data_IF_796710675846
#
_entry.id   IF_796710675846
#
_cell.length_a   1.000
_cell.length_b   1.000
_cell.length_c   1.000
_cell.angle_alpha   90.00
_cell.angle_beta   90.00
_cell.angle_gamma   90.00
#
_symmetry.space_group_name_H-M   'P 1'
#
loop_
_entity.id
_entity.type
_entity.pdbx_description
1 polymer ?
#
# COMPACT_ATOMS: atom_id res chain seq x y z
N UNK A 1 -31.52 6.07 -60.56
CA UNK A 1 -30.61 5.57 -59.36
C UNK A 1 -31.17 5.82 -58.33
N UNK A 2 -31.92 5.39 -57.25
CA UNK A 2 -31.89 6.28 -56.18
C UNK A 2 -31.16 5.97 -55.16
N UNK A 3 -29.38 5.65 -55.49
CA UNK A 3 -28.58 6.21 -54.48
C UNK A 3 -28.56 6.81 -53.51
N UNK A 4 -29.05 8.34 -53.79
CA UNK A 4 -28.91 9.39 -52.75
C UNK A 4 -30.41 9.22 -51.84
N UNK A 5 -31.18 8.68 -51.90
CA UNK A 5 -32.36 8.32 -50.87
C UNK A 5 -31.55 7.00 -50.02
N UNK A 6 -31.01 5.92 -50.91
CA UNK A 6 -30.63 5.20 -49.82
C UNK A 6 -29.98 5.55 -48.76
N UNK A 7 -28.84 6.30 -49.33
CA UNK A 7 -27.39 7.14 -48.20
C UNK A 7 -28.34 8.23 -47.25
N UNK A 8 -29.23 8.86 -47.59
CA UNK A 8 -29.98 9.25 -46.79
C UNK A 8 -30.52 9.04 -45.50
N UNK A 9 -31.20 7.91 -46.06
CA UNK A 9 -31.69 6.80 -44.62
C UNK A 9 -30.57 5.88 -44.24
N UNK A 10 -29.73 5.69 -44.70
CA UNK A 10 -28.64 4.76 -43.96
C UNK A 10 -28.16 5.97 -42.60
N UNK A 11 -28.01 7.40 -43.28
CA UNK A 11 -27.02 8.26 -42.10
C UNK A 11 -28.36 8.75 -41.48
N UNK A 12 -29.50 9.06 -41.70
CA UNK A 12 -30.68 8.63 -40.87
C UNK A 12 -30.54 7.55 -39.62
N UNK A 13 -30.57 6.57 -39.58
CA UNK A 13 -30.46 5.19 -38.96
C UNK A 13 -29.23 5.69 -38.06
N UNK A 14 -27.83 5.42 -38.63
CA UNK A 14 -27.05 5.89 -37.90
C UNK A 14 -26.98 7.17 -37.27
N UNK A 15 -27.78 7.83 -37.29
CA UNK A 15 -27.89 8.82 -36.82
C UNK A 15 -28.85 8.77 -35.33
N UNK A 16 -29.88 7.82 -35.71
CA UNK A 16 -30.92 7.46 -34.68
C UNK A 16 -30.22 6.88 -33.55
N UNK A 17 -29.29 5.77 -33.91
CA UNK A 17 -28.67 4.95 -33.25
C UNK A 17 -27.33 5.30 -32.09
N UNK A 18 -26.68 6.74 -33.01
CA UNK A 18 -26.16 7.20 -32.06
C UNK A 18 -26.92 7.75 -30.99
N UNK A 19 -27.67 8.89 -31.23
CA UNK A 19 -28.25 9.60 -30.40
C UNK A 19 -29.04 8.44 -28.92
N UNK A 20 -29.37 7.28 -29.58
CA UNK A 20 -29.99 6.56 -28.75
C UNK A 20 -28.76 6.10 -27.57
N UNK A 21 -27.46 5.55 -28.76
CA UNK A 21 -26.43 5.28 -27.62
C UNK A 21 -26.02 5.98 -26.56
N UNK A 22 -25.59 7.62 -26.94
CA UNK A 22 -25.80 9.10 -26.30
C UNK A 22 -27.05 9.16 -24.90
N UNK A 23 -28.05 8.71 -25.22
CA UNK A 23 -29.30 8.61 -24.48
C UNK A 23 -29.19 7.26 -23.68
N UNK A 24 -28.68 6.50 -23.85
CA UNK A 24 -28.73 5.48 -23.09
C UNK A 24 -27.02 5.57 -21.81
N UNK A 25 -26.32 6.24 -22.66
CA UNK A 25 -24.80 6.18 -21.74
C UNK A 25 -25.23 7.47 -20.64
N UNK A 26 -25.50 8.37 -21.15
CA UNK A 26 -25.51 10.01 -20.26
C UNK A 26 -27.20 9.36 -19.22
N UNK A 27 -28.46 8.51 -19.49
CA UNK A 27 -29.12 8.12 -18.40
C UNK A 27 -28.36 6.87 -17.30
N UNK A 28 -27.36 6.78 -17.67
CA UNK A 28 -26.46 5.61 -16.64
C UNK A 28 -25.93 6.64 -16.00
N UNK A 29 -25.27 6.94 -16.49
CA UNK A 29 -24.54 8.50 -15.79
C UNK A 29 -24.97 8.79 -14.62
N UNK A 30 -26.08 9.60 -15.18
CA UNK A 30 -27.13 10.61 -14.05
C UNK A 30 -27.84 9.02 -13.09
N UNK A 31 -28.23 7.81 -13.79
CA UNK A 31 -28.61 7.04 -12.37
C UNK A 31 -27.27 6.55 -11.45
N UNK A 32 -26.31 6.56 -11.79
CA UNK A 32 -25.06 6.38 -10.78
C UNK A 32 -25.01 7.44 -9.92
N UNK A 33 -24.79 8.45 -10.67
CA UNK A 33 -24.80 9.56 -9.84
C UNK A 33 -25.63 10.29 -8.69
N UNK A 34 -27.09 9.79 -9.51
CA UNK A 34 -27.98 9.49 -8.19
C UNK A 34 -27.85 8.99 -7.28
N UNK A 35 -27.40 7.29 -7.37
CA UNK A 35 -27.55 6.58 -6.23
C UNK A 35 -26.23 6.68 -5.31
N UNK A 36 -25.05 7.29 -6.16
CA UNK A 36 -23.93 7.75 -5.57
C UNK A 36 -24.27 8.86 -4.07
N UNK A 37 -24.87 10.05 -4.74
CA UNK A 37 -25.36 11.12 -3.89
C UNK A 37 -26.26 10.18 -2.21
N UNK A 38 -27.58 9.53 -3.15
CA UNK A 38 -27.96 9.35 -1.87
C UNK A 38 -27.07 8.31 -0.91
N UNK A 39 -26.47 7.30 -1.31
CA UNK A 39 -25.75 6.43 -0.71
C UNK A 39 -24.47 7.20 0.34
N UNK A 40 -24.12 8.15 0.01
CA UNK A 40 -23.35 8.76 0.47
C UNK A 40 -24.14 9.63 2.22
N UNK A 41 -25.35 10.03 1.70
CA UNK A 41 -26.23 10.64 2.67
C UNK A 41 -26.19 9.30 3.48
N UNK A 42 -26.98 8.76 3.06
CA UNK A 42 -27.14 7.12 4.21
C UNK A 42 -26.33 6.58 5.07
N UNK A 43 -24.93 6.59 4.33
CA UNK A 43 -23.73 6.16 5.26
C UNK A 43 -23.52 7.44 6.11
N UNK A 44 -23.17 8.77 5.74
CA UNK A 44 -23.34 9.59 7.17
C UNK A 44 -24.31 9.60 7.82
N UNK A 45 -25.28 9.20 7.84
CA UNK A 45 -26.37 8.87 9.13
C UNK A 45 -26.46 8.09 10.06
N UNK A 46 -25.97 6.82 8.78
CA UNK A 46 -25.34 5.54 9.64
C UNK A 46 -24.42 5.46 10.36
N UNK A 47 -22.95 6.52 10.11
CA UNK A 47 -21.85 6.68 10.90
C UNK A 47 -21.78 7.42 12.18
N UNK A 48 -22.72 8.24 12.14
CA UNK A 48 -23.49 9.15 12.76
C UNK A 48 -24.06 8.43 14.58
N UNK A 49 -25.16 7.34 13.79
CA UNK A 49 -26.09 6.65 14.80
C UNK A 49 -24.56 6.08 15.27
N UNK A 50 -23.83 5.77 14.82
CA UNK A 50 -22.57 4.82 15.73
C UNK A 50 -21.61 5.94 16.58
N UNK A 51 -22.05 7.26 16.93
CA UNK A 51 -21.27 8.14 17.23
C UNK A 51 -20.30 8.61 17.03
N UNK A 52 -19.74 8.49 15.44
CA UNK A 52 -18.59 8.60 14.79
C UNK A 52 -19.29 9.62 13.31
N UNK A 53 -18.41 10.24 12.96
CA UNK A 53 -18.34 11.31 12.09
C UNK A 53 -17.62 11.20 10.54
N UNK A 54 -17.84 11.35 9.64
CA UNK A 54 -17.40 11.75 8.69
C UNK A 54 -16.93 13.12 8.07
N UNK A 55 -15.68 13.31 7.84
CA UNK A 55 -14.96 14.58 7.16
C UNK A 55 -15.73 15.06 6.05
N UNK A 56 -16.06 16.57 6.11
CA UNK A 56 -16.67 17.06 4.55
C UNK A 56 -15.77 16.72 3.58
N UNK A 57 -14.61 16.36 3.78
CA UNK A 57 -13.78 15.74 2.47
C UNK A 57 -13.83 14.68 2.24
N UNK A 58 -14.50 13.44 2.67
CA UNK A 58 -14.45 12.63 3.00
C UNK A 58 -15.37 12.15 1.81
N UNK A 59 -14.67 11.15 0.97
CA UNK A 59 -15.37 10.19 -0.36
C UNK A 59 -15.17 8.98 -0.24
N UNK A 60 -16.70 8.35 -0.22
CA UNK A 60 -16.77 6.52 -0.04
C UNK A 60 -15.73 6.62 -1.51
N UNK A 61 -14.73 5.37 -1.07
CA UNK A 61 -14.24 5.01 -2.41
C UNK A 61 -14.89 3.82 -3.03
N UNK A 62 -14.73 3.82 -4.52
CA UNK A 62 -15.42 2.67 -5.46
C UNK A 62 -15.17 0.75 -4.09
N UNK A 63 -15.88 0.11 -4.70
CA UNK A 63 -15.73 -1.78 -4.59
C UNK A 63 -14.32 -1.49 -5.47
N UNK A 64 -13.64 -2.55 -4.62
CA UNK A 64 -12.25 -2.73 -5.28
C UNK A 64 -12.26 -4.25 -4.83
N UNK A 65 -12.54 -5.22 -5.95
CA UNK A 65 -11.72 -6.76 -5.90
C UNK A 65 -10.32 -6.83 -5.71
N UNK A 66 -9.94 -7.37 -5.01
CA UNK A 66 -8.69 -8.01 -4.53
C UNK A 66 -7.99 -9.11 -4.31
N UNK A 67 -7.08 -9.85 -4.98
CA UNK A 67 -6.83 -11.40 -4.64
C UNK A 67 -5.82 -11.45 -3.67
N UNK A 68 -5.73 -12.46 -2.77
CA UNK A 68 -5.20 -12.82 -2.02
C UNK A 68 -3.67 -13.24 -2.52
N UNK A 69 -2.57 -12.53 -1.71
CA UNK A 69 -1.52 -12.78 -2.71
C UNK A 69 -0.21 -13.58 -1.90
N UNK A 70 0.16 -14.46 -2.20
CA UNK A 70 1.33 -14.74 -1.57
C UNK A 70 2.91 -14.19 -1.42
N UNK A 71 3.84 -14.22 -0.75
CA UNK A 71 5.27 -13.83 -1.03
C UNK A 71 6.36 -14.92 -0.46
N UNK A 72 7.01 -15.37 -1.47
CA UNK A 72 8.39 -16.34 -1.13
C UNK A 72 9.34 -15.43 -0.57
N UNK A 73 9.62 -15.96 0.78
CA UNK A 73 10.55 -15.32 1.64
C UNK A 73 11.93 -15.79 0.47
N UNK A 74 13.01 -14.90 0.65
CA UNK A 74 13.84 -14.72 -0.41
C UNK A 74 15.08 -14.58 0.77
N UNK A 75 15.69 -15.76 0.86
CA UNK A 75 16.96 -15.88 1.97
C UNK A 75 18.06 -14.94 1.46
N UNK A 76 18.21 -15.58 -0.03
CA UNK A 76 19.48 -15.24 -0.61
C UNK A 76 19.72 -13.19 -1.04
N UNK A 77 18.01 -12.94 -1.28
CA UNK A 77 17.98 -11.20 -1.14
C UNK A 77 18.28 -10.57 0.18
N UNK A 78 17.54 -11.55 1.19
CA UNK A 78 18.38 -10.90 2.49
C UNK A 78 19.96 -11.14 3.06
N UNK A 79 20.29 -11.74 2.54
CA UNK A 79 22.03 -11.98 2.74
C UNK A 79 22.28 -11.02 1.89
N UNK A 80 22.48 -11.05 0.25
CA UNK A 80 22.92 -10.20 -0.40
C UNK A 80 22.86 -8.59 0.16
N UNK A 81 21.76 -8.37 0.41
CA UNK A 81 21.09 -7.31 1.07
C UNK A 81 22.27 -6.85 2.73
N UNK A 82 22.02 -7.62 3.49
CA UNK A 82 23.07 -7.63 4.54
C UNK A 82 24.45 -7.23 4.45
N UNK A 83 24.94 -8.24 2.81
CA UNK A 83 26.04 -8.24 2.64
C UNK A 83 26.88 -6.78 2.36
N UNK A 84 25.86 -6.46 1.11
CA UNK A 84 25.76 -4.67 0.99
C UNK A 84 26.32 -3.75 2.42
N UNK A 85 25.34 -4.28 3.26
CA UNK A 85 25.55 -3.11 3.94
C UNK A 85 26.10 -3.11 5.62
N UNK A 86 26.80 -4.56 5.74
CA UNK A 86 27.38 -4.99 6.37
C UNK A 86 28.92 -5.08 5.85
N UNK A 87 29.16 -5.13 4.85
CA UNK A 87 30.57 -6.24 4.31
C UNK A 87 30.31 -7.75 4.17
N UNK A 88 30.89 -8.09 3.41
CA UNK A 88 31.39 -9.51 3.19
C UNK A 88 31.87 -10.64 4.03
N UNK A 89 32.40 -9.66 5.50
CA UNK A 89 33.07 -10.46 6.28
C UNK A 89 32.18 -10.55 7.39
N UNK A 90 30.81 -10.75 7.03
CA UNK A 90 29.35 -10.94 8.29
C UNK A 90 29.58 -12.44 8.92
N UNK A 91 29.18 -12.61 10.09
CA UNK A 91 28.79 -13.93 10.36
C UNK A 91 27.05 -14.11 10.11
N UNK A 92 26.86 -15.02 10.18
CA UNK A 92 25.32 -15.51 9.68
C UNK A 92 24.72 -16.16 11.22
N UNK A 93 23.80 -15.92 11.57
CA UNK A 93 23.08 -16.67 12.21
C UNK A 93 21.69 -16.96 12.35
N UNK A 94 21.16 -18.32 12.09
CA UNK A 94 19.92 -18.40 11.55
C UNK A 94 19.32 -19.16 13.26
N UNK A 95 17.93 -18.70 13.74
CA UNK A 95 17.27 -18.72 14.83
C UNK A 95 15.99 -20.05 14.88
N UNK A 96 15.35 -20.78 15.60
CA UNK A 96 14.78 -21.64 14.91
C UNK A 96 13.03 -21.03 14.67
N UNK A 97 13.29 -19.67 14.78
CA UNK A 97 11.74 -19.15 14.87
C UNK A 97 11.83 -18.80 13.22
N UNK A 98 13.18 -19.10 12.47
CA UNK A 98 13.02 -18.79 11.31
C UNK A 98 14.05 -17.19 10.99
N UNK A 99 14.03 -16.49 12.18
CA UNK A 99 15.00 -15.59 12.25
C UNK A 99 16.16 -15.50 12.08
N UNK A 100 16.52 -14.83 11.05
CA UNK A 100 17.74 -14.84 10.41
C UNK A 100 18.87 -13.28 10.66
N UNK A 101 19.64 -13.36 11.38
CA UNK A 101 20.77 -12.38 11.76
C UNK A 101 21.97 -12.63 11.20
N UNK A 102 22.56 -11.08 10.73
CA UNK A 102 24.11 -10.77 10.22
C UNK A 102 24.39 -9.93 11.15
N UNK A 103 25.35 -10.36 11.38
CA UNK A 103 26.25 -9.55 11.78
C UNK A 103 28.23 -9.34 12.19
N UNK A 104 28.25 -7.97 12.00
CA UNK A 104 30.10 -7.61 11.27
C UNK A 104 30.42 -6.79 12.94
N UNK A 105 31.84 -6.61 13.01
CA UNK A 105 32.76 -5.59 14.09
C UNK A 105 31.30 -4.33 13.61
N UNK A 106 30.83 -3.68 12.28
CA UNK A 106 30.32 -2.34 12.08
C UNK A 106 29.07 -2.44 12.34
N UNK A 107 28.37 -3.10 12.62
CA UNK A 107 26.72 -3.48 12.48
C UNK A 107 26.02 -5.20 12.64
N UNK A 108 24.79 -4.57 12.99
CA UNK A 108 23.89 -6.00 13.11
C UNK A 108 22.48 -5.26 12.21
N UNK A 109 21.95 -6.97 11.19
CA UNK A 109 20.68 -6.62 10.96
C UNK A 109 19.95 -8.11 11.24
N UNK A 110 18.73 -8.16 11.04
CA UNK A 110 17.91 -9.10 11.55
C UNK A 110 17.25 -8.95 10.74
N UNK A 111 17.01 -9.94 10.60
CA UNK A 111 15.27 -10.44 9.59
C UNK A 111 14.63 -11.52 10.02
N UNK A 112 13.24 -10.79 10.37
CA UNK A 112 12.38 -11.78 11.02
C UNK A 112 11.49 -12.81 10.15
N UNK A 113 11.28 -13.90 10.96
CA UNK A 113 10.02 -14.80 9.89
C UNK A 113 9.01 -13.79 9.32
N UNK A 114 8.10 -13.13 10.13
CA UNK A 114 7.30 -12.15 10.08
C UNK A 114 7.44 -11.01 8.88
N UNK A 115 8.68 -10.59 8.35
CA UNK A 115 9.19 -9.60 7.45
C UNK A 115 9.63 -8.87 8.23
N UNK A 116 9.60 -8.60 9.32
CA UNK A 116 9.93 -7.34 10.01
C UNK A 116 11.67 -7.58 10.07
N UNK A 117 12.09 -6.60 9.60
CA UNK A 117 13.76 -6.30 9.49
C UNK A 117 13.78 -4.83 10.77
N UNK A 118 15.09 -5.07 11.81
CA UNK A 118 15.62 -4.44 12.61
C UNK A 118 17.42 -4.54 12.13
N UNK A 119 18.12 -2.91 12.26
CA UNK A 119 19.41 -2.69 11.85
C UNK A 119 20.20 -1.85 12.24
N UNK A 120 21.27 -2.00 12.66
CA UNK A 120 22.43 -0.79 12.69
C UNK A 120 23.57 -1.07 11.76
N UNK A 121 23.84 -0.28 10.78
CA UNK A 121 24.61 -0.22 9.73
C UNK A 121 25.65 0.94 9.21
N UNK A 122 26.66 0.92 9.59
CA UNK A 122 27.67 2.16 8.93
C UNK A 122 26.97 2.61 7.38
N UNK A 123 27.30 3.75 7.16
CA UNK A 123 26.63 4.66 6.60
C UNK A 123 27.85 5.31 5.26
N UNK A 124 28.14 4.91 4.21
CA UNK A 124 28.76 5.75 3.22
C UNK A 124 28.37 6.67 3.50
N UNK A 125 29.45 7.62 3.91
CA UNK A 125 29.44 9.14 3.51
C UNK A 125 29.13 9.87 4.86
N UNK A 126 28.70 9.55 5.76
CA UNK A 126 28.28 9.69 7.11
C UNK A 126 27.29 10.60 7.44
N UNK A 127 26.80 10.78 8.48
CA UNK A 127 25.44 11.94 8.69
C UNK A 127 25.43 12.94 7.69
N UNK A 128 23.90 12.86 7.14
CA UNK A 128 23.35 14.03 6.51
C UNK A 128 23.12 15.22 7.27
N UNK A 129 23.69 16.56 6.59
CA UNK A 129 23.24 17.92 7.11
C UNK A 129 22.13 18.61 6.81
N UNK A 130 21.31 18.00 6.24
CA UNK A 130 20.24 18.15 6.75
C UNK A 130 18.50 17.19 5.73
N UNK A 131 17.51 17.84 5.97
CA UNK A 131 16.27 16.59 5.46
C UNK A 131 16.61 16.03 3.82
N UNK A 132 16.98 16.89 3.16
CA UNK A 132 17.37 16.93 1.64
C UNK A 132 18.28 15.94 1.38
N UNK A 133 19.09 16.22 2.66
CA UNK A 133 20.41 15.30 2.31
C UNK A 133 20.16 14.19 2.67
N UNK A 134 19.27 14.20 3.87
CA UNK A 134 18.56 12.51 4.30
C UNK A 134 17.88 11.60 3.46
N UNK A 135 16.84 12.64 2.51
CA UNK A 135 16.12 11.64 1.72
C UNK A 135 17.19 11.04 0.46
N UNK A 136 18.18 11.80 -0.12
CA UNK A 136 18.85 11.58 -1.13
C UNK A 136 19.73 10.44 -0.57
N UNK A 137 20.48 10.72 0.61
CA UNK A 137 21.05 9.93 1.43
C UNK A 137 20.36 8.05 1.31
N UNK A 138 19.16 8.51 1.86
CA UNK A 138 18.50 7.37 2.25
C UNK A 138 18.16 6.45 1.04
N UNK A 139 17.59 7.10 -0.28
CA UNK A 139 17.29 6.41 -1.55
C UNK A 139 18.33 5.65 -2.27
N UNK A 140 19.74 6.44 -1.95
CA UNK A 140 20.87 5.83 -2.24
C UNK A 140 21.41 4.23 -1.48
N UNK A 141 21.04 4.22 0.15
CA UNK A 141 21.17 3.50 0.98
C UNK A 141 20.23 2.24 0.49
N UNK A 142 18.69 2.67 0.17
CA UNK A 142 17.82 1.38 -0.21
C UNK A 142 18.12 1.05 -1.65
N UNK A 143 18.34 1.45 -2.58
CA UNK A 143 18.66 0.97 -3.93
C UNK A 143 20.21 0.23 -3.76
N UNK A 144 21.11 0.56 -3.33
CA UNK A 144 22.04 -0.41 -2.81
C UNK A 144 22.28 -1.33 -2.14
N UNK A 145 21.17 -0.84 -1.59
CA UNK A 145 20.65 -2.69 -0.43
C UNK A 145 20.38 -3.38 -1.06
N UNK A 146 19.40 -3.24 -2.56
CA UNK A 146 17.88 -4.13 -2.80
C UNK A 146 16.65 -4.16 -2.38
N UNK A 147 16.66 -2.87 -1.52
CA UNK A 147 15.27 -2.42 -0.68
C UNK A 147 14.15 -1.53 -1.14
N UNK A 148 15.16 -0.64 -2.85
CA UNK A 148 14.04 0.44 -3.02
C UNK A 148 12.64 -0.53 -3.74
N UNK A 149 11.91 -0.46 -3.47
CA UNK A 149 10.36 -0.30 -3.98
C UNK A 149 9.66 0.22 -5.78
N UNK A 150 9.41 -0.62 -6.28
CA UNK A 150 9.23 -0.06 -7.49
C UNK A 150 7.55 1.29 -7.14
N UNK A 151 8.04 2.38 -7.92
CA UNK A 151 7.12 3.37 -7.21
C UNK A 151 6.89 3.85 -5.54
N UNK A 152 7.94 3.56 -4.78
CA UNK A 152 8.26 3.86 -3.40
C UNK A 152 8.14 5.56 -3.38
N UNK A 153 7.71 5.99 -2.42
CA UNK A 153 7.52 7.17 -1.90
C UNK A 153 8.22 7.57 -0.50
N UNK A 154 8.25 8.48 -0.21
CA UNK A 154 9.75 8.85 1.14
C UNK A 154 9.20 9.86 1.27
N UNK A 155 9.02 9.53 2.82
CA UNK A 155 8.67 10.68 3.73
C UNK A 155 9.80 11.19 4.76
N UNK A 156 9.96 12.22 5.44
CA UNK A 156 10.92 12.54 6.38
C UNK A 156 10.34 13.27 7.38
N UNK A 157 11.20 13.04 8.65
CA UNK A 157 11.11 13.72 9.60
C UNK A 157 12.57 13.96 10.17
N UNK A 158 12.58 14.98 10.36
CA UNK A 158 14.39 15.14 10.39
C UNK A 158 15.16 14.33 9.95
N UNK A 159 16.00 13.70 10.69
CA UNK A 159 17.10 12.27 10.01
C UNK A 159 16.79 11.42 10.14
N UNK A 160 15.35 10.61 9.95
CA UNK A 160 14.14 9.86 9.65
C UNK A 160 13.76 9.40 8.63
N UNK A 161 13.77 9.15 7.80
CA UNK A 161 13.53 9.12 6.14
C UNK A 161 12.56 7.43 6.12
N UNK A 162 11.41 7.70 5.61
CA UNK A 162 10.39 6.51 5.76
C UNK A 162 10.14 6.09 4.12
N UNK A 163 10.34 5.23 3.62
CA UNK A 163 9.71 4.43 2.30
C UNK A 163 8.75 3.62 2.43
N UNK A 164 7.90 3.97 1.81
CA UNK A 164 6.22 3.18 1.30
C UNK A 164 6.57 2.75 0.01
N UNK A 165 6.25 1.03 -0.30
CA UNK A 165 6.22 0.77 -1.51
C UNK A 165 5.59 0.32 -2.09
N UNK A 166 4.35 0.19 -2.89
CA UNK A 166 2.93 -0.60 -3.44
C UNK A 166 3.85 -1.96 -4.10
N UNK A 167 2.31 -2.68 -3.97
CA UNK A 167 2.58 -4.00 -4.40
C UNK A 167 1.69 -4.09 -5.31
N UNK A 168 1.82 -4.67 -6.95
CA UNK A 168 0.81 -4.16 -8.16
C UNK A 168 0.14 -2.93 -7.76
N UNK A 169 0.60 -2.07 -8.18
CA UNK A 169 0.03 -0.54 -7.81
C UNK A 169 -1.10 -0.25 -6.69
N UNK A 170 -1.10 -1.44 -5.72
CA UNK A 170 -1.40 -1.37 -4.49
C UNK A 170 -0.90 -0.90 -2.98
N UNK A 171 -1.36 0.22 -2.58
CA UNK A 171 -0.50 0.10 -1.58
C UNK A 171 -0.56 -1.23 -0.76
N UNK A 172 0.52 -0.89 0.44
CA UNK A 172 0.67 -2.17 1.41
C UNK A 172 0.65 -1.54 2.61
N UNK A 173 0.29 -1.43 3.48
CA UNK A 173 -0.07 -0.69 4.41
C UNK A 173 0.77 -0.42 5.55
N UNK A 174 1.36 -1.89 5.75
CA UNK A 174 2.50 -2.05 6.82
C UNK A 174 3.71 -2.56 6.28
N UNK A 175 4.13 -2.08 5.15
CA UNK A 175 5.23 -2.86 4.23
C UNK A 175 6.10 -1.19 4.05
N UNK A 176 6.97 -0.61 4.98
CA UNK A 176 7.56 0.32 5.31
C UNK A 176 8.32 0.41 5.73
N UNK A 177 9.50 0.85 5.34
CA UNK A 177 11.19 0.97 5.75
C UNK A 177 11.80 2.50 6.29
N UNK A 178 12.00 2.44 7.57
CA UNK A 178 12.64 3.75 7.85
C UNK A 178 13.52 3.63 8.25
N UNK A 179 14.70 4.68 7.89
CA UNK A 179 15.90 4.44 8.30
C UNK A 179 16.72 5.85 8.81
N UNK A 180 16.77 5.89 10.11
CA UNK A 180 17.36 7.08 10.93
C UNK A 180 18.41 7.05 11.39
N UNK A 181 19.03 8.11 10.68
CA UNK A 181 20.45 8.46 10.80
C UNK A 181 21.27 9.40 11.95
N UNK A 182 21.91 8.66 12.43
CA UNK A 182 22.40 8.27 14.08
C UNK A 182 23.89 10.01 13.61
N UNK A 183 24.14 10.29 14.58
CA UNK A 183 25.06 10.96 14.77
C UNK A 183 26.64 10.44 14.74
N UNK A 184 26.91 9.29 14.62
CA UNK A 184 28.53 8.32 15.09
C UNK A 184 28.28 7.77 13.58
N UNK A 185 27.49 8.51 12.40
CA UNK A 185 27.92 7.96 11.39
C UNK A 185 27.49 6.37 10.93
N UNK A 186 26.78 5.96 11.39
CA UNK A 186 25.52 4.85 11.46
C UNK A 186 24.43 5.21 11.19
N UNK A 187 23.36 4.40 10.54
CA UNK A 187 21.96 4.47 10.66
C UNK A 187 21.17 3.45 11.40
N UNK A 188 20.17 3.34 11.80
CA UNK A 188 19.17 2.61 12.41
C UNK A 188 18.06 1.97 11.18
N UNK A 189 17.94 1.21 10.93
CA UNK A 189 17.16 0.42 9.82
C UNK A 189 15.75 -0.34 10.54
N UNK A 190 14.58 0.17 10.84
CA UNK A 190 13.56 -0.52 10.95
C UNK A 190 12.43 -0.80 9.80
N UNK A 191 11.54 -1.67 10.00
CA UNK A 191 10.16 -1.84 9.26
C UNK A 191 9.94 -3.11 8.99
N UNK A 192 9.35 -3.03 8.25
CA UNK A 192 8.76 -4.59 7.53
C UNK A 192 8.86 -4.15 6.41
N UNK A 193 9.74 -5.59 5.43
CA UNK A 193 9.68 -5.76 4.11
C UNK A 193 9.60 -7.56 4.03
N UNK A 194 9.32 -7.47 2.43
CA UNK A 194 10.24 -8.60 1.72
C UNK A 194 10.10 -8.45 0.49
N UNK A 195 11.54 -9.57 0.20
CA UNK A 195 11.93 -9.37 -1.49
C UNK A 195 11.04 -10.78 -1.83
N UNK A 196 10.94 -10.67 -3.08
CA UNK A 196 9.85 -11.85 -3.84
C UNK A 196 8.72 -10.91 -4.72
N UNK A 197 8.41 -11.62 -5.63
CA UNK A 197 7.42 -11.51 -6.52
C UNK A 197 6.00 -12.01 -6.18
N UNK A 198 4.95 -11.05 -5.71
CA UNK A 198 3.44 -11.43 -5.47
C UNK A 198 3.17 -12.13 -5.97
N UNK A 199 2.56 -13.64 -5.63
CA UNK A 199 1.80 -14.56 -6.98
C UNK A 199 0.13 -15.11 -6.13
N UNK A 200 -0.50 -15.70 -6.98
CA UNK A 200 -1.96 -16.32 -6.75
C UNK A 200 -1.76 -17.78 -6.78
N UNK A 201 -1.98 -18.37 -5.91
CA UNK A 201 -2.13 -19.62 -6.13
C UNK A 201 -3.56 -19.97 -6.51
N UNK A 202 -4.50 -19.61 -6.23
CA UNK A 202 -5.93 -19.60 -6.32
C UNK A 202 -6.68 -18.40 -7.55
N UNK A 203 -6.81 -19.07 -8.62
CA UNK A 203 -7.76 -18.37 -9.40
C UNK A 203 -9.16 -17.98 -8.71
N UNK A 204 -9.77 -16.69 -8.23
CA UNK A 204 -11.38 -16.78 -8.04
C UNK A 204 -11.01 -16.55 -6.57
N UNK A 205 -9.92 -16.63 -5.51
CA UNK A 205 -10.14 -16.44 -3.88
C UNK A 205 -9.29 -14.40 -3.83
N UNK A 206 -10.13 -13.66 -3.99
CA UNK A 206 -10.47 -12.35 -3.27
C UNK A 206 -11.38 -11.85 -2.51
N UNK A 207 -10.98 -11.35 -1.79
CA UNK A 207 -12.26 -10.58 -0.80
C UNK A 207 -12.76 -9.36 -1.51
N UNK A 208 -13.78 -9.66 -1.96
CA UNK A 208 -15.25 -8.24 -2.57
C UNK A 208 -15.09 -7.06 -1.42
N UNK A 209 -13.93 -6.62 -1.41
CA UNK A 209 -13.37 -5.08 -0.48
C UNK A 209 -14.61 -4.33 -0.74
N UNK A 210 -15.70 -4.30 -0.10
CA UNK A 210 -16.77 -3.21 -0.17
C UNK A 210 -17.24 -2.01 0.59
N UNK A 211 -16.44 -1.11 0.26
CA UNK A 211 -16.08 0.45 0.74
C UNK A 211 -16.87 0.27 2.10
N UNK A 212 -18.51 0.38 1.49
CA UNK A 212 -19.63 0.90 2.66
C UNK A 212 -19.32 -0.33 4.31
N UNK A 213 -19.43 -1.61 3.48
CA UNK A 213 -19.49 -2.61 4.36
C UNK A 213 -18.48 -2.83 5.55
N UNK A 214 -16.82 -2.56 5.07
CA UNK A 214 -16.01 -2.08 5.97
C UNK A 214 -16.01 -0.97 6.87
N UNK A 215 -16.60 0.25 6.30
CA UNK A 215 -16.89 1.59 6.47
C UNK A 215 -17.67 1.56 7.77
N UNK A 216 -18.69 0.69 8.03
CA UNK A 216 -19.60 0.26 8.97
C UNK A 216 -19.16 -0.06 9.82
N UNK A 217 -18.71 -1.98 9.58
CA UNK A 217 -17.72 -2.34 10.44
C UNK A 217 -17.33 -1.54 11.67
N UNK A 218 -15.85 -1.01 10.76
CA UNK A 218 -15.39 0.04 11.72
C UNK A 218 -15.71 1.07 12.24
N UNK A 219 -17.05 1.82 11.78
CA UNK A 219 -17.53 2.93 12.09
C UNK A 219 -18.27 2.27 13.99
N UNK A 220 -18.78 0.94 13.65
CA UNK A 220 -19.21 0.20 15.38
C UNK A 220 -18.18 0.06 16.21
N UNK A 221 -16.65 -0.08 15.88
CA UNK A 221 -15.85 -0.01 17.07
C UNK A 221 -14.99 1.11 16.98
N UNK A 222 -15.55 2.24 16.43
CA UNK A 222 -14.86 3.67 16.84
C UNK A 222 -15.39 4.44 18.23
N UNK A 223 -14.86 4.80 18.97
CA UNK A 223 -15.11 5.75 20.04
C UNK A 223 -15.76 6.73 19.64
N UNK A 224 -16.77 7.32 20.25
CA UNK A 224 -17.63 8.42 20.08
C UNK A 224 -16.71 9.63 19.88
N UNK A 225 -16.96 10.20 19.20
CA UNK A 225 -16.73 12.00 18.60
C UNK A 225 -15.54 11.77 17.65
N UNK A 226 -15.30 10.65 17.32
CA UNK A 226 -14.06 10.41 16.18
C UNK A 226 -14.59 10.45 15.19
N UNK A 227 -13.59 11.37 14.08
CA UNK A 227 -13.92 11.61 12.66
C UNK A 227 -13.18 11.12 11.89
N UNK A 228 -13.49 9.79 10.73
CA UNK A 228 -13.02 9.34 9.93
C UNK A 228 -12.42 10.71 8.84
N UNK A 229 -11.56 10.55 8.13
CA UNK A 229 -11.06 11.63 6.97
C UNK A 229 -10.70 10.66 5.82
N UNK A 230 -10.12 9.47 5.53
CA UNK A 230 -10.07 8.80 4.51
C UNK A 230 -9.59 7.40 4.55
N UNK A 231 -10.37 6.77 3.20
CA UNK A 231 -10.56 5.13 3.73
C UNK A 231 -9.75 5.17 2.27
N UNK A 232 -8.92 3.76 2.23
CA UNK A 232 -7.96 3.35 1.19
C UNK A 232 -7.58 2.14 1.30
N UNK A 233 -8.13 1.31 -0.04
CA UNK A 233 -7.99 -0.26 -0.30
C UNK A 233 -6.36 -0.33 -0.83
N UNK A 234 -6.27 -1.64 -0.46
CA UNK A 234 -4.72 -2.07 -0.22
C UNK A 234 -4.55 -3.26 0.47
N UNK A 235 -3.25 -2.94 0.62
CA UNK A 235 -2.80 -5.25 1.50
C UNK A 235 -2.18 -4.72 2.62
N UNK A 236 -2.00 -5.32 3.37
CA UNK A 236 -1.19 -5.66 4.83
C UNK A 236 -0.52 -7.03 4.88
N UNK A 237 0.39 -7.17 4.94
CA UNK A 237 1.42 -8.19 5.04
C UNK A 237 1.36 -8.64 6.45
N UNK A 238 1.33 -10.11 6.52
CA UNK A 238 1.07 -11.00 7.69
C UNK A 238 1.42 -12.34 7.21
N UNK A 239 1.73 -13.01 8.19
CA UNK A 239 2.32 -13.90 8.08
C UNK A 239 1.40 -15.26 7.96
N UNK A 240 1.14 -16.23 7.77
CA UNK A 240 -0.23 -17.16 7.72
C UNK A 240 0.11 -18.31 8.44
N UNK A 241 -0.58 -19.24 9.32
CA UNK A 241 -0.64 -20.12 10.47
C UNK A 241 0.62 -21.66 9.60
N UNK A 242 0.94 -21.32 8.36
CA UNK A 242 2.00 -22.26 8.16
C UNK A 242 3.27 -21.35 7.55
N UNK A 243 3.95 -20.08 8.89
CA UNK A 243 4.60 -19.31 8.43
C UNK A 243 5.10 -19.22 6.97
N UNK A 244 4.35 -18.69 5.95
CA UNK A 244 4.59 -17.94 4.79
C UNK A 244 3.84 -16.74 5.30
N UNK A 245 4.38 -15.66 4.34
CA UNK A 245 3.95 -14.44 4.10
C UNK A 245 3.39 -14.20 2.67
N UNK A 246 1.32 -13.65 3.47
CA UNK A 246 0.92 -12.92 3.13
C UNK A 246 0.41 -11.56 2.63
N UNK A 247 -0.02 -11.14 1.70
CA UNK A 247 -0.81 -10.23 1.40
C UNK A 247 -2.20 -10.33 1.16
N UNK A 248 -2.71 -9.68 2.39
CA UNK A 248 -4.32 -9.65 2.38
C UNK A 248 -5.37 -8.10 2.20
N UNK A 249 -6.30 -8.58 0.90
CA UNK A 249 -7.17 -7.06 1.11
C UNK A 249 -7.29 -6.82 2.37
N UNK A 250 -7.27 -5.56 2.68
CA UNK A 250 -7.61 -4.83 3.70
C UNK A 250 -7.99 -2.90 3.25
N UNK A 251 -8.66 -2.52 3.92
CA UNK A 251 -8.95 -1.38 4.15
C UNK A 251 -8.07 -0.57 5.04
N UNK A 252 -7.79 0.64 4.68
CA UNK A 252 -6.82 1.45 5.62
C UNK A 252 -7.56 2.87 6.00
N UNK A 253 -8.20 2.30 7.17
CA UNK A 253 -9.04 3.90 7.83
C UNK A 253 -8.60 4.56 8.61
N UNK A 254 -8.00 6.24 8.19
CA UNK A 254 -7.72 7.61 8.69
C UNK A 254 -8.56 8.21 9.61
N UNK A 255 -8.22 8.38 10.99
CA UNK A 255 -9.23 9.39 11.61
C UNK A 255 -8.44 10.03 12.27
N UNK A 256 -8.92 11.32 12.81
CA UNK A 256 -8.68 12.67 13.66
C UNK A 256 -7.70 12.12 14.77
N UNK A 257 -7.67 10.88 15.10
CA UNK A 257 -6.98 10.13 16.20
C UNK A 257 -5.53 9.51 15.48
N UNK A 258 -5.56 8.97 14.51
CA UNK A 258 -4.41 8.22 13.86
C UNK A 258 -3.89 8.96 13.00
N UNK A 259 -2.93 10.00 13.21
CA UNK A 259 -1.98 10.59 12.54
C UNK A 259 -0.30 9.18 12.15
#
# INVERSE_FOLDING_TARGET
>A
MQWDKVKNVLIGILLAVNLFLLGNLGFRLWQNYSRASGLDADLRALVSGCGSTLADSFRLPEDVFLPELNLDRSRADEENAASVMLGADMERTELEDGTVRFQSGDGTVTWYADGRVNGVCPIPGGTPDDETAAIRAARKCFSEWGLAGDGASYQVSGFSVTQTAPVANRPVHNRELTLTFNADGTATLSGTWSFGTPYTTVTGRGADCRAADALLQFASSLEAGETIRSMTAGYRMQMDSSRRLQLIPTWKIVTDRTD
#
